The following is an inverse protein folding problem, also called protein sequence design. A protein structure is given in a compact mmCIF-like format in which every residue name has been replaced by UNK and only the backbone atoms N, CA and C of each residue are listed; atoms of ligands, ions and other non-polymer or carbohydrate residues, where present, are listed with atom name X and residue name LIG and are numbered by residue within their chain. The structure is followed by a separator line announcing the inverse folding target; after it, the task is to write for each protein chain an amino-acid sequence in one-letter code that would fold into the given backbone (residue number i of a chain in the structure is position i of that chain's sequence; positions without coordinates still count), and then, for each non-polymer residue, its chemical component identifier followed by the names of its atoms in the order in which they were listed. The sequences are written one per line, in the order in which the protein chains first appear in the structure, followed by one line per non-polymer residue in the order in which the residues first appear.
data_IF_780141801754
#
_entry.id   IF_780141801754
#
_cell.length_a   1.000
_cell.length_b   1.000
_cell.length_c   1.000
_cell.angle_alpha   90.00
_cell.angle_beta   90.00
_cell.angle_gamma   90.00
#
_symmetry.space_group_name_H-M   'P 1'
#
loop_
_entity.id
_entity.type
_entity.pdbx_description
1 polymer ?
#
# COMPACT_ATOMS: atom_id res chain seq x y z
N UNK A 1 0.07 -8.03 35.87
CA UNK A 1 -1.28 -8.78 34.77
C UNK A 1 -0.88 -10.56 34.85
N UNK A 2 -2.04 -10.80 35.20
CA UNK A 2 -1.51 -12.44 35.12
C UNK A 2 -1.46 -13.03 33.30
N UNK A 3 -0.56 -13.94 32.96
CA UNK A 3 -0.34 -14.30 31.71
C UNK A 3 -1.46 -15.26 31.89
N UNK A 4 -1.94 -14.35 30.62
CA UNK A 4 -3.46 -15.30 29.96
C UNK A 4 -2.63 -16.31 29.29
N UNK A 5 -3.88 -17.70 29.65
CA UNK A 5 -3.40 -19.18 28.31
C UNK A 5 -3.08 -19.07 26.81
N UNK A 6 -2.54 -19.40 26.53
CA UNK A 6 -2.22 -19.48 24.80
C UNK A 6 -3.55 -19.24 24.02
N UNK A 7 -4.78 -20.26 24.56
CA UNK A 7 -6.64 -20.02 23.87
C UNK A 7 -6.61 -19.10 24.19
N UNK A 8 -6.71 -18.13 25.64
CA UNK A 8 -7.83 -16.39 25.46
C UNK A 8 -6.72 -15.65 24.69
N UNK A 9 -5.34 -16.12 24.79
CA UNK A 9 -4.19 -14.85 23.92
C UNK A 9 -4.62 -14.61 22.57
N UNK A 10 -5.71 -15.93 21.83
CA UNK A 10 -5.76 -16.24 20.77
C UNK A 10 -7.30 -15.67 20.02
N UNK A 11 -8.14 -15.97 21.09
CA UNK A 11 -9.20 -15.50 21.19
C UNK A 11 -9.72 -13.92 21.18
N UNK A 12 -8.69 -13.22 22.13
CA UNK A 12 -8.77 -12.49 22.21
C UNK A 12 -8.18 -11.66 20.74
N UNK A 13 -6.98 -12.24 20.39
CA UNK A 13 -6.25 -11.84 18.86
C UNK A 13 -7.21 -11.79 17.68
N UNK A 14 -8.07 -12.71 18.06
CA UNK A 14 -9.03 -13.11 16.74
C UNK A 14 -10.46 -12.09 16.79
N UNK A 15 -10.52 -11.29 18.26
CA UNK A 15 -11.67 -10.35 18.24
C UNK A 15 -10.96 -8.98 17.39
N UNK A 16 -9.92 -8.61 18.41
CA UNK A 16 -8.97 -7.86 17.81
C UNK A 16 -8.92 -7.30 16.39
N UNK A 17 -8.74 -8.33 15.17
CA UNK A 17 -8.70 -8.70 14.31
C UNK A 17 -9.90 -8.37 13.58
N UNK A 18 -10.96 -8.94 13.87
CA UNK A 18 -12.42 -8.72 13.88
C UNK A 18 -12.78 -6.98 13.59
N UNK A 19 -12.65 -6.40 15.18
CA UNK A 19 -12.81 -5.21 15.05
C UNK A 19 -12.34 -4.10 14.05
N UNK A 20 -10.93 -4.78 13.77
CA UNK A 20 -10.14 -4.13 13.06
C UNK A 20 -10.62 -3.97 11.36
N UNK A 21 -11.27 -5.09 11.25
CA UNK A 21 -12.05 -5.35 9.62
C UNK A 21 -12.81 -4.29 9.71
N UNK A 22 -13.67 -4.58 10.76
CA UNK A 22 -14.68 -3.91 11.08
C UNK A 22 -15.20 -2.04 10.70
N UNK A 23 -13.43 -1.88 10.82
CA UNK A 23 -13.64 0.03 10.71
C UNK A 23 -13.05 0.31 11.75
N UNK A 24 -12.83 -0.29 12.89
CA UNK A 24 -12.84 0.27 14.54
C UNK A 24 -10.97 0.62 13.75
N UNK A 25 -10.40 1.97 14.80
CA UNK A 25 -9.26 2.65 14.77
C UNK A 25 -8.33 1.81 15.71
N UNK A 26 -6.89 1.96 15.94
CA UNK A 26 -6.15 0.85 16.95
C UNK A 26 -6.33 1.74 18.65
N UNK A 27 -6.68 3.11 18.56
CA UNK A 27 -6.79 3.79 19.70
C UNK A 27 -8.43 3.42 20.42
N UNK A 28 -9.17 3.46 19.38
CA UNK A 28 -11.15 2.91 19.60
C UNK A 28 -11.08 0.98 20.01
N UNK A 29 -9.93 0.40 19.41
CA UNK A 29 -10.40 -1.20 19.57
C UNK A 29 -8.99 -1.23 21.14
N UNK A 30 -8.17 -0.43 21.46
CA UNK A 30 -7.11 -0.24 22.83
C UNK A 30 -8.29 0.12 24.13
N UNK A 31 -9.33 1.01 23.60
CA UNK A 31 -9.78 1.80 24.66
C UNK A 31 -11.41 0.71 25.06
N UNK A 32 -11.21 -1.04 24.48
CA UNK A 32 -12.36 -1.73 24.59
C UNK A 32 -12.18 -2.56 25.79
N UNK A 33 -13.20 -2.88 26.70
CA UNK A 33 -12.73 -2.82 28.13
C UNK A 33 -12.71 -4.80 27.68
N UNK A 34 -12.97 -5.56 26.73
CA UNK A 34 -12.64 -6.37 26.51
C UNK A 34 -11.25 -7.37 25.86
N UNK A 35 -10.83 -5.76 25.33
CA UNK A 35 -9.41 -6.56 24.93
C UNK A 35 -8.20 -6.00 26.05
N UNK A 36 -8.36 -4.85 26.60
CA UNK A 36 -7.31 -4.77 27.90
C UNK A 36 -5.89 -4.82 27.27
N UNK A 37 -5.53 -4.55 26.05
CA UNK A 37 -4.13 -4.14 25.34
C UNK A 37 -3.61 -2.57 25.20
N UNK A 38 -2.42 -2.79 25.22
CA UNK A 38 -1.84 -1.18 24.82
C UNK A 38 -2.00 -0.99 23.40
N UNK A 39 -1.90 0.32 22.88
CA UNK A 39 -1.79 0.65 21.64
C UNK A 39 -0.48 -0.16 21.01
N UNK A 40 0.40 -0.25 21.03
CA UNK A 40 1.39 -1.38 20.54
C UNK A 40 0.78 -2.49 20.57
N UNK A 41 0.50 -3.15 21.84
CA UNK A 41 -0.08 -4.74 21.80
C UNK A 41 -1.51 -4.89 20.77
N UNK A 42 -2.30 -4.18 20.72
CA UNK A 42 -3.15 -4.08 19.71
C UNK A 42 -2.57 -4.13 18.07
N UNK A 43 -1.50 -3.84 18.18
CA UNK A 43 -1.27 -3.60 16.55
C UNK A 43 -0.52 -4.75 16.42
N UNK A 44 0.49 -5.46 17.76
CA UNK A 44 1.07 -7.05 17.67
C UNK A 44 -0.24 -8.05 17.50
N UNK A 45 -1.45 -7.64 17.84
CA UNK A 45 -2.57 -8.97 17.91
C UNK A 45 -3.10 -8.33 16.21
N UNK A 46 -3.20 -7.58 15.75
CA UNK A 46 -3.46 -7.79 14.43
C UNK A 46 -2.59 -8.08 13.23
N UNK A 47 -1.14 -7.62 13.80
CA UNK A 47 0.03 -8.77 12.84
C UNK A 47 0.40 -10.07 12.71
N UNK A 48 0.24 -10.39 14.05
CA UNK A 48 -0.11 -11.76 13.98
C UNK A 48 -1.42 -12.41 13.78
N UNK A 49 -2.39 -11.92 13.79
CA UNK A 49 -3.27 -12.65 13.49
C UNK A 49 -3.75 -12.75 12.09
N UNK A 50 -2.95 -11.71 11.46
CA UNK A 50 -2.70 -11.37 9.32
C UNK A 50 -1.72 -12.42 9.14
N UNK A 51 -0.63 -12.51 9.66
CA UNK A 51 0.22 -13.63 9.43
C UNK A 51 -0.49 -15.01 9.96
N UNK A 52 -0.86 -15.57 10.84
CA UNK A 52 -1.58 -16.94 10.89
C UNK A 52 -2.81 -17.19 10.05
N UNK A 53 -3.30 -15.80 9.27
CA UNK A 53 -4.64 -16.29 8.46
C UNK A 53 -3.61 -16.42 7.01
N UNK A 54 -2.69 -15.59 6.32
CA UNK A 54 -1.82 -16.01 5.29
C UNK A 54 -1.64 -17.39 5.43
N UNK A 55 -1.06 -17.96 6.16
CA UNK A 55 -0.80 -19.14 6.19
C UNK A 55 -2.01 -20.27 6.20
N UNK A 56 -2.93 -19.49 6.39
CA UNK A 56 -4.63 -20.74 6.06
C UNK A 56 -5.20 -20.03 4.98
N UNK A 57 -5.12 -21.09 3.90
CA UNK A 57 -5.15 -20.48 2.63
C UNK A 57 -6.63 -20.36 2.16
N UNK A 58 -8.11 -21.16 3.01
CA UNK A 58 -9.36 -21.23 3.39
C UNK A 58 -10.02 -19.97 2.66
N UNK A 59 -8.99 -18.83 3.79
CA UNK A 59 -10.34 -17.82 4.25
C UNK A 59 -9.50 -16.53 3.93
N UNK A 60 -8.58 -16.47 2.52
CA UNK A 60 -7.82 -15.29 2.11
C UNK A 60 -8.33 -14.87 1.53
N UNK A 61 -9.36 -15.05 0.63
CA UNK A 61 -9.79 -14.33 -0.14
C UNK A 61 -10.95 -13.40 0.78
N UNK A 62 -11.92 -13.41 1.25
CA UNK A 62 -12.63 -12.60 1.79
C UNK A 62 -11.73 -11.77 2.84
N UNK A 63 -11.35 -12.24 3.28
CA UNK A 63 -10.42 -11.40 4.48
C UNK A 63 -9.67 -10.22 3.60
N UNK A 64 -9.00 -10.64 2.66
CA UNK A 64 -8.35 -10.12 1.78
C UNK A 64 -8.88 -8.80 0.80
N UNK A 65 -10.59 -9.26 0.62
CA UNK A 65 -11.83 -8.42 -0.11
C UNK A 65 -11.92 -7.14 1.21
N UNK A 66 -11.99 -7.50 2.21
CA UNK A 66 -12.03 -6.72 3.24
C UNK A 66 -11.15 -5.66 3.68
N UNK A 67 -10.12 -5.95 4.05
CA UNK A 67 -8.51 -5.33 3.93
C UNK A 67 -8.75 -4.24 2.76
N UNK A 68 -8.58 -4.48 1.66
CA UNK A 68 -8.94 -3.55 0.59
C UNK A 68 -9.80 -2.60 0.81
N UNK A 69 -10.48 -3.39 1.25
CA UNK A 69 -11.92 -2.04 0.80
C UNK A 69 -11.86 -0.75 2.22
N UNK A 70 -11.20 -1.50 3.44
CA UNK A 70 -10.67 -0.79 4.36
C UNK A 70 -9.36 0.47 3.88
N UNK A 71 -8.89 -0.09 3.40
CA UNK A 71 -7.57 0.52 2.69
C UNK A 71 -7.96 1.71 1.55
N UNK A 72 -8.84 1.34 0.86
CA UNK A 72 -9.22 2.51 0.02
C UNK A 72 -10.07 3.34 0.63
N UNK A 73 -10.87 2.98 1.84
CA UNK A 73 -11.50 4.05 2.67
C UNK A 73 -10.73 5.09 3.29
N UNK A 74 -9.26 4.12 3.88
CA UNK A 74 -8.52 5.56 4.83
C UNK A 74 -7.63 5.65 3.12
N UNK A 75 -7.62 5.48 2.34
CA UNK A 75 -7.11 5.99 1.13
C UNK A 75 -7.26 7.35 0.97
N UNK A 76 -8.78 7.01 0.36
CA UNK A 76 -9.83 8.38 0.41
C UNK A 76 -10.30 9.54 1.20
N UNK A 77 -9.79 9.13 2.54
CA UNK A 77 -9.34 10.39 3.69
C UNK A 77 -7.80 11.26 3.49
N UNK A 78 -7.27 10.29 3.31
CA UNK A 78 -5.64 10.62 3.24
C UNK A 78 -5.68 11.68 1.97
N UNK A 79 -5.93 11.32 1.07
CA UNK A 79 -5.67 11.68 -0.33
C UNK A 79 -5.86 13.21 -0.13
N UNK A 80 -7.33 13.60 0.22
CA UNK A 80 -8.13 14.54 0.39
C UNK A 80 -7.55 15.81 0.94
N UNK A 81 -6.55 15.55 2.16
CA UNK A 81 -5.80 16.03 3.23
C UNK A 81 -4.25 16.25 2.27
N UNK A 82 -3.95 15.34 1.53
CA UNK A 82 -2.40 15.34 0.66
C UNK A 82 -2.69 16.38 -0.11
N UNK A 83 -3.56 16.60 -0.88
CA UNK A 83 -4.17 17.40 -2.02
C UNK A 83 -4.45 19.01 -1.68
N UNK A 84 -4.00 19.08 -0.59
CA UNK A 84 -4.08 20.49 0.91
C UNK A 84 -3.06 20.81 1.21
N UNK A 85 -1.61 20.28 0.73
CA UNK A 85 -0.51 20.07 0.94
C UNK A 85 0.37 19.93 2.21
N UNK A 86 -0.78 19.18 3.11
CA UNK A 86 -0.57 18.10 4.63
C UNK A 86 0.52 17.26 3.69
N UNK A 87 1.79 17.10 4.20
CA UNK A 87 2.88 16.02 4.37
C UNK A 87 2.60 14.95 4.60
N UNK A 88 2.06 15.16 5.83
CA UNK A 88 1.77 13.84 6.54
C UNK A 88 0.25 13.15 6.25
N UNK A 89 0.13 13.60 5.67
CA UNK A 89 -1.04 12.83 4.85
C UNK A 89 -0.78 12.30 3.55
N UNK A 90 0.25 13.23 2.97
CA UNK A 90 0.98 12.47 1.51
C UNK A 90 1.83 10.65 2.02
N UNK A 91 2.41 11.24 3.26
CA UNK A 91 3.11 9.98 3.72
C UNK A 91 2.21 8.32 4.26
N UNK A 92 1.24 8.83 4.71
CA UNK A 92 -0.15 8.22 5.13
C UNK A 92 -0.56 7.25 3.62
N UNK A 93 -0.46 8.45 2.69
CA UNK A 93 -1.18 7.40 1.05
C UNK A 93 -0.14 6.75 0.87
N UNK A 94 1.07 7.25 0.65
CA UNK A 94 1.95 6.22 0.50
C UNK A 94 2.43 4.61 1.11
N UNK A 95 1.95 5.16 2.32
CA UNK A 95 2.13 3.60 2.99
C UNK A 95 1.01 3.38 2.81
N UNK A 96 -0.12 3.56 2.31
CA UNK A 96 -1.68 2.75 2.12
C UNK A 96 -1.64 2.11 0.60
N UNK A 97 -0.89 3.17 0.43
CA UNK A 97 -0.56 2.47 -1.42
C UNK A 97 0.40 1.25 -1.19
N UNK A 98 1.67 1.19 -0.28
CA UNK A 98 2.24 0.30 -0.15
C UNK A 98 1.31 -0.93 0.15
N UNK A 99 0.75 -1.16 1.40
CA UNK A 99 -0.48 -2.12 1.59
C UNK A 99 -0.90 -2.75 0.84
N UNK A 100 -2.11 -1.91 0.26
CA UNK A 100 -3.08 -2.33 -1.10
C UNK A 100 -2.28 -3.26 -2.38
N UNK A 101 -0.76 -2.65 -2.70
CA UNK A 101 0.09 -3.32 -3.72
C UNK A 101 0.43 -5.03 -2.76
N UNK A 102 0.57 -4.78 -2.05
CA UNK A 102 0.81 -6.14 -1.08
C UNK A 102 -0.32 -7.01 -1.54
N UNK A 103 -1.34 -6.55 -0.96
CA UNK A 103 -3.01 -7.84 -1.00
C UNK A 103 -3.12 -7.30 -2.51
N UNK A 104 -3.05 -6.98 -3.37
CA UNK A 104 -2.92 -7.36 -4.65
C UNK A 104 -1.92 -8.25 -5.28
N UNK A 105 -0.69 -8.60 -4.35
CA UNK A 105 0.37 -9.18 -5.08
C UNK A 105 1.40 -8.31 -5.83
N UNK A 106 1.53 -7.26 -5.84
CA UNK A 106 2.44 -6.64 -6.59
C UNK A 106 3.92 -6.17 -6.14
N UNK A 107 4.21 -7.39 -4.71
CA UNK A 107 5.04 -6.83 -4.22
C UNK A 107 6.21 -7.79 -5.00
N UNK A 108 7.61 -6.63 -5.23
CA UNK A 108 8.27 -7.10 -6.01
C UNK A 108 8.58 -6.57 -7.48
N UNK A 109 6.93 -6.36 -7.99
CA UNK A 109 7.19 -5.28 -9.34
C UNK A 109 8.20 -4.06 -8.47
N UNK A 110 9.36 -4.04 -8.89
CA UNK A 110 10.37 -2.45 -8.96
C UNK A 110 10.10 -2.32 -10.18
N UNK A 111 9.40 -0.33 -9.81
CA UNK A 111 9.39 0.16 -11.09
C UNK A 111 10.46 -0.46 -12.28
N UNK A 112 9.87 -1.08 -13.40
CA UNK A 112 10.94 -1.62 -13.99
C UNK A 112 11.32 0.02 -14.80
N UNK A 113 12.64 0.51 -14.02
CA UNK A 113 13.42 1.52 -14.84
C UNK A 113 13.32 0.83 -16.05
N UNK A 114 13.01 1.45 -17.67
CA UNK A 114 13.16 1.16 -18.78
C UNK A 114 15.00 0.65 -18.89
N UNK A 115 15.03 0.04 -19.47
CA UNK A 115 16.69 -0.52 -19.20
C UNK A 115 17.18 0.99 -19.90
N UNK A 116 18.31 1.95 -19.39
CA UNK A 116 18.87 2.93 -20.16
C UNK A 116 19.20 2.33 -21.50
N UNK A 117 18.78 3.18 -22.67
CA UNK A 117 18.90 2.18 -23.87
C UNK A 117 19.79 1.45 -24.01
N UNK A 118 19.57 0.13 -24.70
CA UNK A 118 20.25 -0.29 -25.50
C UNK A 118 20.56 0.18 -26.77
N UNK A 119 21.52 1.39 -26.46
CA UNK A 119 22.59 1.99 -27.69
C UNK A 119 22.80 0.48 -28.16
N UNK A 120 22.47 -0.46 -28.82
CA UNK A 120 22.68 -1.10 -30.33
C UNK A 120 23.87 -0.57 -30.91
N UNK A 121 25.18 0.00 -30.92
CA UNK A 121 26.37 -0.02 -31.61
C UNK A 121 26.52 -1.00 -32.08
N UNK A 122 25.55 -0.85 -33.52
CA UNK A 122 26.14 -1.94 -34.54
C UNK A 122 26.73 -0.75 -35.26
N UNK A 123 28.24 -0.68 -35.26
CA UNK A 123 29.07 -0.09 -36.56
C UNK A 123 28.74 -1.00 -37.30
N UNK A 124 27.89 -0.45 -38.56
CA UNK A 124 28.19 -0.69 -40.25
C UNK A 124 28.41 0.55 -40.38
N UNK A 125 28.77 1.03 -41.92
CA UNK A 125 29.03 2.45 -42.26
C UNK A 125 28.21 2.18 -43.78
N UNK A 126 27.10 3.48 -43.80
CA UNK A 126 25.49 3.71 -44.17
C UNK A 126 25.42 5.34 -44.07
N UNK A 127 26.31 5.78 -45.10
CA UNK A 127 26.00 7.71 -44.83
C UNK A 127 24.60 7.79 -45.43
N UNK A 128 24.28 8.33 -43.93
CA UNK A 128 22.90 9.46 -44.29
C UNK A 128 23.18 11.07 -43.70
N UNK A 129 22.47 11.72 -44.46
CA UNK A 129 22.64 13.46 -43.78
C UNK A 129 22.44 13.41 -42.77
N UNK A 130 22.81 14.21 -42.20
CA UNK A 130 22.39 14.69 -40.63
C UNK A 130 21.04 15.93 -41.03
N UNK A 131 20.11 15.38 -41.04
CA UNK A 131 18.96 16.31 -40.62
C UNK A 131 18.71 16.70 -39.27
N UNK A 132 19.29 17.76 -39.19
CA UNK A 132 19.13 19.07 -37.46
C UNK A 132 17.72 18.52 -36.88
N UNK A 133 17.10 17.60 -36.46
CA UNK A 133 16.27 17.36 -35.53
C UNK A 133 16.34 18.19 -34.43
N UNK A 134 16.29 19.40 -34.21
CA UNK A 134 15.68 20.39 -33.43
C UNK A 134 14.43 20.06 -32.78
N UNK A 135 14.67 19.52 -31.42
CA UNK A 135 13.75 18.87 -30.69
C UNK A 135 12.71 19.73 -29.51
N UNK A 136 12.69 20.82 -29.87
CA UNK A 136 12.42 22.42 -29.57
C UNK A 136 11.23 23.14 -29.67
N UNK A 137 10.27 22.29 -31.11
CA UNK A 137 9.02 22.67 -31.33
C UNK A 137 7.52 22.07 -31.46
N UNK A 138 7.29 21.20 -30.63
CA UNK A 138 6.25 20.39 -30.11
C UNK A 138 5.12 21.46 -30.43
N UNK A 139 5.06 22.77 -29.64
CA UNK A 139 4.95 23.82 -29.34
C UNK A 139 3.96 24.91 -30.23
N UNK A 140 4.62 24.80 -31.37
CA UNK A 140 3.88 25.25 -32.61
C UNK A 140 3.07 25.33 -33.27
N UNK A 141 2.41 23.95 -33.03
CA UNK A 141 1.10 23.95 -33.57
C UNK A 141 -0.22 24.54 -33.01
N UNK A 142 0.30 24.79 -31.26
CA UNK A 142 -0.62 25.57 -30.45
C UNK A 142 -1.26 27.25 -30.76
N UNK A 143 -0.21 27.32 -31.48
CA UNK A 143 -0.40 28.96 -31.30
C UNK A 143 -1.48 29.71 -32.68
N UNK A 144 -2.63 29.59 -32.10
CA UNK A 144 -3.58 29.82 -33.50
C UNK A 144 -3.63 31.93 -33.36
N UNK A 145 -3.51 31.70 -34.99
CA UNK A 145 -3.66 33.25 -35.44
C UNK A 145 -4.22 34.40 -34.75
#
# INVERSE_FOLDING_TARGET
MPRLGAKESEARDALVFSLYLAGMGYRQIAARPEVRLSLRGVQLAIDRARARREDQRSDIGEVTSLLIERYEQLFQVAYRKAMQGELRANDQCRKLLVELGRLHGLEGVRSATPPPGEADVDADDGLVPAVAFDPDDELAAFRLP
#
